data_IF_140569467653
#
_entry.id   IF_140569467653
#
_cell.length_a   1.000
_cell.length_b   1.000
_cell.length_c   1.000
_cell.angle_alpha   90.00
_cell.angle_beta   90.00
_cell.angle_gamma   90.00
#
_symmetry.space_group_name_H-M   'P 1'
#
loop_
_entity.id
_entity.type
_entity.pdbx_description
1 polymer ?
#
# COMPACT_ATOMS: atom_id res chain seq x y z
N UNK A 1 -7.26 -3.64 2.41
CA UNK A 1 -6.84 -2.56 3.34
C UNK A 1 -5.71 -3.13 4.60
N UNK A 2 -4.32 -2.55 4.58
CA UNK A 2 -3.87 -2.46 5.38
C UNK A 2 -3.66 -1.31 6.67
N UNK A 3 -4.03 -1.91 7.88
CA UNK A 3 -4.36 -1.42 8.76
C UNK A 3 -3.31 -0.57 9.74
N UNK A 4 -2.43 1.00 9.71
CA UNK A 4 -1.38 1.61 9.89
C UNK A 4 -0.84 0.78 11.34
N UNK A 5 0.23 0.36 11.47
CA UNK A 5 1.12 0.35 12.64
C UNK A 5 1.43 1.77 13.35
N UNK A 6 2.22 2.28 11.75
CA UNK A 6 3.45 3.09 12.48
C UNK A 6 3.08 4.52 11.41
N UNK A 7 1.91 4.84 11.00
CA UNK A 7 1.61 6.09 10.10
C UNK A 7 1.92 7.15 10.64
N UNK A 8 2.85 8.11 9.58
CA UNK A 8 3.22 9.34 10.31
C UNK A 8 4.02 10.11 8.79
N UNK A 9 4.96 11.26 9.05
CA UNK A 9 6.30 11.48 8.49
C UNK A 9 6.65 10.25 7.64
N UNK A 10 7.21 10.50 6.55
CA UNK A 10 8.18 9.61 5.84
C UNK A 10 9.11 10.58 5.37
N UNK A 11 10.33 10.76 5.92
CA UNK A 11 11.14 11.47 5.04
C UNK A 11 12.02 11.20 3.85
N UNK A 12 12.03 10.26 3.55
CA UNK A 12 12.30 9.22 2.48
C UNK A 12 11.29 9.86 1.14
N UNK A 13 9.95 9.64 1.14
CA UNK A 13 9.17 10.43 0.42
C UNK A 13 8.87 12.17 0.17
N UNK A 14 8.89 12.83 1.66
CA UNK A 14 8.64 14.17 2.02
C UNK A 14 9.60 15.26 0.51
N UNK A 15 10.30 14.63 0.36
CA UNK A 15 10.87 15.13 -1.24
C UNK A 15 10.35 15.68 -2.57
N UNK A 16 9.75 14.80 -2.68
CA UNK A 16 8.85 14.39 -4.20
C UNK A 16 7.07 14.36 -3.82
N UNK A 17 7.23 14.24 -1.81
CA UNK A 17 5.41 14.22 -2.13
C UNK A 17 4.81 15.92 -1.60
N UNK A 18 4.05 16.66 -2.40
CA UNK A 18 3.92 17.83 -1.77
C UNK A 18 2.53 17.86 -1.12
N UNK A 19 2.11 16.57 -0.43
CA UNK A 19 1.07 16.43 0.20
C UNK A 19 1.21 16.31 1.73
N UNK A 20 3.02 16.04 1.66
CA UNK A 20 3.57 15.06 3.27
C UNK A 20 3.70 16.82 3.63
N UNK A 21 3.55 16.51 4.83
CA UNK A 21 3.73 17.99 5.66
C UNK A 21 4.33 17.13 7.38
N UNK A 22 5.13 17.92 8.05
CA UNK A 22 5.41 17.51 9.47
C UNK A 22 4.02 17.76 9.98
N UNK A 23 3.67 17.35 10.64
CA UNK A 23 2.71 17.60 11.66
C UNK A 23 3.09 18.61 12.83
N UNK A 24 2.14 19.88 13.03
CA UNK A 24 2.81 20.17 14.62
C UNK A 24 2.30 19.70 16.03
N UNK A 25 1.39 17.96 15.74
CA UNK A 25 1.55 17.31 16.73
C UNK A 25 2.42 15.90 16.79
N UNK A 26 2.15 15.81 18.19
CA UNK A 26 3.12 14.76 18.35
C UNK A 26 2.82 13.41 17.71
N UNK A 27 3.66 12.79 17.51
CA UNK A 27 3.66 11.56 16.41
C UNK A 27 2.66 10.20 16.84
N UNK A 28 2.49 10.19 18.65
CA UNK A 28 1.81 8.84 18.59
C UNK A 28 0.34 9.38 18.54
N UNK A 29 0.14 11.13 18.62
CA UNK A 29 -1.33 11.75 18.24
C UNK A 29 -1.89 11.23 16.58
N UNK A 30 -0.97 11.28 15.95
CA UNK A 30 -1.52 11.08 14.68
C UNK A 30 -1.39 9.61 14.88
N UNK A 31 -0.70 8.63 14.46
CA UNK A 31 -0.55 7.52 14.69
C UNK A 31 -2.45 6.86 14.98
N UNK A 32 -2.70 7.29 16.56
CA UNK A 32 -3.69 7.26 17.01
C UNK A 32 -5.27 7.88 16.08
N UNK A 33 -5.09 9.14 15.39
CA UNK A 33 -5.76 9.31 14.63
C UNK A 33 -6.00 8.80 13.24
N UNK A 34 -4.62 8.25 12.95
CA UNK A 34 -4.83 7.28 11.54
C UNK A 34 -5.40 6.26 11.72
N UNK A 35 -5.27 5.37 12.87
CA UNK A 35 -5.73 4.30 13.57
C UNK A 35 -7.62 4.38 13.37
N UNK A 36 -7.82 5.34 14.28
CA UNK A 36 -8.92 5.72 14.37
C UNK A 36 -9.90 6.05 12.82
N UNK A 37 -9.52 6.72 12.20
CA UNK A 37 -10.14 6.89 10.82
C UNK A 37 -10.25 5.62 9.93
N UNK A 38 -9.04 4.99 9.81
CA UNK A 38 -9.32 3.82 9.19
C UNK A 38 -10.10 3.02 9.69
N UNK A 39 -10.47 2.60 10.93
CA UNK A 39 -11.28 1.64 11.67
C UNK A 39 -12.54 2.22 11.27
N UNK A 40 -13.14 3.47 11.21
CA UNK A 40 -14.21 4.08 11.13
C UNK A 40 -14.79 3.62 9.40
N UNK A 41 -13.45 4.18 8.79
CA UNK A 41 -13.65 3.82 6.92
C UNK A 41 -14.08 2.09 6.76
N UNK A 42 -13.23 1.24 7.65
CA UNK A 42 -13.67 0.11 8.01
C UNK A 42 -14.95 -0.07 8.15
N UNK A 43 -15.47 0.35 8.77
CA UNK A 43 -16.88 0.02 9.25
C UNK A 43 -17.88 0.86 8.68
N UNK A 44 -17.42 1.73 7.95
CA UNK A 44 -18.56 2.36 6.77
C UNK A 44 -18.68 1.40 5.59
N UNK A 45 -17.54 1.16 5.16
CA UNK A 45 -17.44 0.27 4.26
C UNK A 45 -18.10 -1.36 4.23
N UNK A 46 -18.01 -1.44 5.33
CA UNK A 46 -18.71 -2.96 5.91
C UNK A 46 -19.90 -2.73 6.04
N UNK A 47 -20.65 -1.68 6.33
CA UNK A 47 -22.36 -1.27 6.93
C UNK A 47 -22.77 -1.63 5.29
N UNK A 48 -22.01 -0.86 4.65
CA UNK A 48 -22.53 -0.61 2.83
C UNK A 48 -22.33 -2.34 2.14
N UNK A 49 -22.19 -3.11 2.80
CA UNK A 49 -22.13 -4.75 2.04
C UNK A 49 -20.82 -4.78 1.61
N UNK A 50 -19.98 -4.56 1.54
CA UNK A 50 -17.95 -4.02 1.34
C UNK A 50 -17.50 -5.02 1.95
N UNK A 51 -17.31 -6.80 1.46
CA UNK A 51 -16.32 -7.43 1.88
C UNK A 51 -15.16 -6.88 2.01
N UNK A 52 -14.35 -6.50 3.38
CA UNK A 52 -13.59 -5.92 3.90
C UNK A 52 -12.25 -6.63 4.03
N UNK A 53 -11.32 -7.12 3.53
CA UNK A 53 -9.87 -7.46 3.69
C UNK A 53 -8.89 -6.54 5.11
N UNK A 54 -8.77 -7.02 6.08
CA UNK A 54 -7.94 -6.35 6.78
C UNK A 54 -6.58 -6.90 7.42
N UNK A 55 -5.51 -6.34 6.63
CA UNK A 55 -4.23 -6.78 7.45
C UNK A 55 -3.51 -5.90 7.94
N UNK A 56 -3.19 -6.29 9.69
CA UNK A 56 -2.41 -5.66 10.69
C UNK A 56 -0.72 -5.53 9.79
N UNK A 57 -0.84 -4.02 9.61
CA UNK A 57 0.59 -3.76 9.94
C UNK A 57 1.39 -4.20 10.99
N UNK A 58 2.76 -4.05 11.04
CA UNK A 58 3.90 -4.29 12.09
C UNK A 58 4.43 -3.21 12.26
N UNK A 59 4.76 -2.81 13.59
CA UNK A 59 5.73 -1.90 14.47
C UNK A 59 6.94 -1.62 14.06
N UNK A 60 7.45 -3.07 13.31
CA UNK A 60 8.74 -3.31 12.91
C UNK A 60 9.10 -4.13 11.57
N UNK A 61 9.48 -3.44 10.41
CA UNK A 61 10.23 -2.32 10.30
C UNK A 61 9.09 -1.04 10.38
N UNK A 62 9.17 -0.07 10.77
CA UNK A 62 8.61 1.17 10.61
C UNK A 62 8.37 1.44 9.18
N UNK A 63 7.05 0.68 8.87
CA UNK A 63 6.73 1.62 7.44
C UNK A 63 5.26 2.83 7.38
N UNK A 64 5.87 4.11 7.50
CA UNK A 64 4.68 5.06 7.72
C UNK A 64 3.66 5.18 6.84
N UNK A 65 4.03 4.97 5.25
CA UNK A 65 3.06 4.62 4.02
C UNK A 65 2.39 3.23 3.93
N UNK A 66 2.44 2.49 4.95
CA UNK A 66 2.06 1.40 4.76
C UNK A 66 -0.02 1.33 4.50
N UNK A 67 0.23 2.38 4.84
CA UNK A 67 -1.84 2.32 4.53
C UNK A 67 -2.13 2.57 3.11
N UNK A 68 -0.79 2.84 2.31
CA UNK A 68 -0.96 2.69 0.79
C UNK A 68 -0.90 1.36 0.26
N UNK A 69 -1.08 0.29 0.02
CA UNK A 69 -0.72 -0.80 -0.36
C UNK A 69 -0.98 -0.85 -1.89
N UNK A 70 -1.70 0.03 -2.87
CA UNK A 70 -1.37 0.37 -4.35
C UNK A 70 -0.45 1.06 -4.99
N UNK A 71 0.35 0.94 -4.03
CA UNK A 71 1.67 1.33 -4.00
C UNK A 71 2.44 0.63 -4.47
N UNK A 72 2.27 -0.50 -4.44
CA UNK A 72 3.29 -1.70 -3.93
C UNK A 72 2.77 -3.16 -4.51
N UNK A 73 1.53 -3.19 -4.65
CA UNK A 73 0.98 -4.18 -4.78
C UNK A 73 -0.24 -3.64 -5.82
N UNK A 74 -0.91 -4.80 -7.11
CA UNK A 74 -2.24 -4.59 -7.74
C UNK A 74 -2.84 -6.20 -8.16
N UNK A 75 -3.98 -5.94 -7.73
CA UNK A 75 -4.73 -7.23 -8.42
C UNK A 75 -5.68 -7.08 -9.81
N UNK A 76 -6.06 -7.85 -10.67
CA UNK A 76 -6.40 -7.88 -11.73
C UNK A 76 -7.22 -8.92 -11.62
N UNK A 77 -8.67 -8.94 -12.53
CA UNK A 77 -9.57 -10.00 -12.58
C UNK A 77 -9.32 -11.07 -13.19
N UNK A 78 -8.46 -11.11 -13.92
CA UNK A 78 -7.75 -12.79 -14.48
C UNK A 78 -6.78 -13.48 -13.51
N UNK A 79 -6.79 -13.20 -12.33
CA UNK A 79 -6.26 -13.03 -11.31
C UNK A 79 -4.54 -13.16 -11.54
N UNK A 80 -3.93 -12.37 -12.03
CA UNK A 80 -3.06 -11.67 -12.08
C UNK A 80 -2.63 -10.89 -10.90
N UNK A 81 -1.59 -11.21 -9.97
CA UNK A 81 -1.04 -9.95 -8.99
C UNK A 81 0.47 -9.25 -9.54
N UNK A 82 0.50 -8.00 -9.35
CA UNK A 82 1.81 -7.15 -9.76
C UNK A 82 2.91 -6.65 -8.61
N UNK A 83 3.34 -6.77 -8.21
CA UNK A 83 4.72 -6.41 -7.49
C UNK A 83 5.23 -5.20 -7.97
N UNK A 84 5.57 -3.84 -7.13
CA UNK A 84 6.05 -2.94 -8.32
C UNK A 84 7.37 -2.09 -7.31
N UNK A 85 8.05 -2.16 -8.13
CA UNK A 85 9.52 -1.12 -7.73
C UNK A 85 9.12 0.05 -7.17
N UNK A 86 9.34 0.51 -5.69
CA UNK A 86 9.52 1.42 -4.98
C UNK A 86 10.77 2.26 -4.91
N UNK A 87 10.55 3.60 -4.85
CA UNK A 87 11.80 4.42 -4.66
C UNK A 87 12.01 4.48 -3.13
N UNK A 88 11.51 4.54 -2.18
CA UNK A 88 11.69 4.86 -0.45
C UNK A 88 11.72 3.76 -0.46
N UNK A 89 13.15 3.78 0.48
CA UNK A 89 13.83 2.26 1.26
C UNK A 89 12.40 1.68 2.36
N UNK A 90 12.13 2.48 2.88
CA UNK A 90 11.09 1.94 3.98
C UNK A 90 9.82 2.04 3.59
N UNK A 91 9.49 2.13 2.17
CA UNK A 91 8.61 1.83 1.40
C UNK A 91 8.54 -0.03 0.67
N UNK A 92 9.68 -0.16 0.57
CA UNK A 92 10.27 -1.35 0.32
C UNK A 92 9.76 -2.53 1.47
N UNK A 93 10.30 -2.11 2.42
CA UNK A 93 9.28 -2.81 3.60
C UNK A 93 8.00 -3.34 4.06
N UNK A 94 7.52 -2.72 2.92
CA UNK A 94 5.24 -2.66 3.28
C UNK A 94 5.21 -4.42 2.40
N UNK A 95 6.23 -4.19 1.43
CA UNK A 95 6.21 -5.73 0.78
C UNK A 95 6.32 -6.66 1.71
N UNK A 96 5.75 -7.62 2.22
CA UNK A 96 5.51 -8.53 3.06
C UNK A 96 5.02 -10.21 2.03
N UNK A 97 5.79 -10.67 1.99
CA UNK A 97 5.28 -12.18 1.39
C UNK A 97 4.36 -12.89 2.13
N UNK A 98 4.48 -12.55 2.93
CA UNK A 98 2.99 -13.29 4.04
C UNK A 98 1.79 -12.75 3.93
N UNK A 99 1.81 -11.27 3.21
CA UNK A 99 0.72 -10.71 2.79
C UNK A 99 0.16 -11.55 1.31
N UNK A 100 0.89 -11.64 1.01
CA UNK A 100 0.17 -12.61 -0.75
C UNK A 100 0.09 -13.57 -0.68
N UNK A 101 0.66 -14.47 0.99
CA UNK A 101 0.71 -15.63 1.08
C UNK A 101 -0.62 -15.69 1.47
N UNK A 102 -0.79 -14.59 2.62
CA UNK A 102 -2.64 -15.16 2.73
C UNK A 102 -3.82 -14.25 1.97
N UNK A 103 -3.36 -13.90 1.11
CA UNK A 103 -4.28 -13.54 0.26
C UNK A 103 -4.57 -14.58 -1.18
N UNK A 104 -3.62 -15.29 -0.78
CA UNK A 104 -3.87 -16.68 -1.87
C UNK A 104 -4.58 -17.73 -1.59
N UNK A 105 -4.66 -17.77 0.04
CA UNK A 105 -5.78 -18.74 0.35
C UNK A 105 -7.58 -17.89 0.35
N UNK A 106 -7.37 -17.09 0.28
CA UNK A 106 -8.89 -16.53 0.05
C UNK A 106 -9.52 -16.03 -1.43
N UNK A 107 -8.15 -16.34 -2.02
CA UNK A 107 -8.10 -15.37 -3.68
C UNK A 107 -7.59 -15.74 -4.69
N UNK A 108 -8.22 -16.86 -5.82
CA UNK A 108 -7.49 -17.20 -6.81
C UNK A 108 -6.39 -16.62 -7.31
N UNK A 109 -5.34 -16.38 -6.96
CA UNK A 109 -4.15 -16.10 -7.68
C UNK A 109 -3.69 -16.87 -9.07
N UNK A 110 -3.78 -16.72 -10.01
CA UNK A 110 -3.05 -17.35 -11.03
C UNK A 110 -1.42 -17.02 -11.59
N UNK A 111 -1.70 -16.01 -11.47
CA UNK A 111 0.26 -15.09 -11.73
C UNK A 111 0.29 -14.45 -10.98
N UNK A 112 1.87 -14.68 -10.67
CA UNK A 112 2.66 -13.29 -9.95
C UNK A 112 3.55 -12.97 -11.20
N UNK A 113 3.51 -11.11 -11.24
CA UNK A 113 4.29 -10.64 -12.25
C UNK A 113 5.37 -9.63 -11.00
N UNK A 114 6.86 -10.24 -10.87
CA UNK A 114 7.13 -9.18 -9.70
C UNK A 114 7.96 -7.90 -11.06
N UNK A 115 8.22 -7.19 -11.06
CA UNK A 115 9.12 -5.70 -11.00
C UNK A 115 9.92 -5.07 -10.05
N UNK A 116 9.73 -5.53 -8.67
CA UNK A 116 10.87 -5.04 -8.29
C UNK A 116 12.09 -5.15 -8.57
N UNK A 117 12.78 -6.02 -9.44
CA UNK A 117 14.08 -6.69 -9.91
C UNK A 117 14.60 -5.34 -10.48
N UNK A 118 13.40 -4.33 -10.53
CA UNK A 118 13.98 -3.18 -11.37
C UNK A 118 14.99 -1.70 -10.62
N UNK A 119 14.25 -2.21 -9.14
CA UNK A 119 15.24 -1.20 -8.00
C UNK A 119 16.32 -1.15 -8.00
N UNK A 120 16.77 -2.55 -8.59
CA UNK A 120 18.28 -2.53 -8.77
C UNK A 120 19.39 -1.65 -9.58
N UNK A 121 18.03 -1.50 -10.69
CA UNK A 121 18.27 0.25 -11.75
C UNK A 121 18.27 0.87 -11.99
N UNK A 122 17.40 1.34 -10.55
CA UNK A 122 17.30 3.23 -10.29
C UNK A 122 15.77 2.89 -10.90
N UNK A 123 15.20 2.04 -11.16
CA UNK A 123 13.94 2.07 -11.82
C UNK A 123 12.85 2.37 -11.23
N UNK A 124 12.16 3.08 -10.77
CA UNK A 124 10.82 2.61 -9.79
C UNK A 124 9.38 3.21 -11.18
N UNK A 125 8.64 2.50 -10.33
CA UNK A 125 7.08 2.64 -10.56
C UNK A 125 5.97 1.77 -9.55
N UNK A 126 5.73 3.35 -9.10
CA UNK A 126 4.63 2.73 -7.78
C UNK A 126 3.30 2.55 -7.95
N UNK A 127 3.07 1.29 -8.45
CA UNK A 127 1.86 0.72 -9.04
C UNK A 127 1.44 2.16 -8.97
N UNK A 128 -0.19 1.98 -8.70
CA UNK A 128 -1.34 3.26 -8.63
C UNK A 128 -1.10 4.52 -8.37
N UNK A 129 -0.20 4.44 -7.44
CA UNK A 129 0.37 6.26 -7.10
C UNK A 129 0.96 6.95 -8.24
N UNK A 130 1.44 6.03 -9.33
CA UNK A 130 2.24 6.43 -10.57
C UNK A 130 1.31 6.32 -11.73
N UNK A 131 0.64 5.28 -11.85
CA UNK A 131 -0.57 4.93 -12.99
C UNK A 131 -1.58 5.07 -12.64
N UNK A 132 -2.63 5.31 -13.66
CA UNK A 132 -4.01 4.89 -14.00
C UNK A 132 -3.82 4.26 -14.87
N UNK A 133 -4.94 3.40 -14.44
CA UNK A 133 -4.96 2.05 -15.08
C UNK A 133 -6.51 1.81 -15.97
N UNK A 134 -6.73 2.18 -17.03
CA UNK A 134 -8.14 1.71 -17.94
C UNK A 134 -7.70 0.75 -18.03
N UNK A 135 -8.74 0.07 -17.37
CA UNK A 135 -8.85 -1.26 -17.85
C UNK A 135 -9.85 -2.24 -18.96
N UNK A 136 -10.32 -1.12 -19.32
CA UNK A 136 -11.58 -1.76 -20.39
C UNK A 136 -10.36 -1.62 -22.02
N UNK A 137 -9.70 -0.38 -21.89
CA UNK A 137 -8.90 -0.13 -22.87
C UNK A 137 -7.83 -0.92 -23.22
N UNK A 138 -7.42 -1.34 -21.74
CA UNK A 138 -5.95 -1.58 -21.44
C UNK A 138 -4.48 -0.81 -21.91
N UNK A 139 -5.19 0.06 -21.26
CA UNK A 139 -4.18 1.07 -21.13
C UNK A 139 -3.46 1.75 -20.03
N UNK A 140 -2.34 2.25 -19.75
CA UNK A 140 -1.58 2.66 -18.49
C UNK A 140 -1.54 4.08 -19.24
N UNK A 141 -1.63 5.05 -17.77
CA UNK A 141 -1.13 6.01 -17.88
C UNK A 141 -0.85 6.44 -16.61
#
# INVERSE_FOLDING_TARGET
MVRPAAFGYNPETAANNTFQHIPDIANDVVKAKAIEEFDILVALLVAEGVDVNVIQDTPVPVTPDAIFPNNWISFHEDGTVVTYPMFAGLRRAERREEIIQDLEQEFNILQRLDFERYESKDQFLEGTGSMVLDRINKIAY
#
